data_IF_500994221768
#
_entry.id   IF_500994221768
#
_cell.length_a   1.000
_cell.length_b   1.000
_cell.length_c   1.000
_cell.angle_alpha   90.00
_cell.angle_beta   90.00
_cell.angle_gamma   90.00
#
_symmetry.space_group_name_H-M   'P 1'
#
loop_
_entity.id
_entity.type
_entity.pdbx_description
1 polymer ?
#
# COMPACT_ATOMS: atom_id res chain seq x y z
N UNK A 1 -11.74 48.34 17.13
CA UNK A 1 -11.96 48.41 15.45
C UNK A 1 -12.43 46.75 15.62
N UNK A 2 -13.76 46.20 15.40
CA UNK A 2 -14.42 45.16 15.64
C UNK A 2 -13.59 44.59 13.79
N UNK A 3 -13.04 43.57 13.75
CA UNK A 3 -13.04 42.44 13.06
C UNK A 3 -14.05 41.78 12.31
N UNK A 4 -14.78 41.68 11.66
CA UNK A 4 -16.46 40.71 10.95
C UNK A 4 -15.74 39.62 11.76
N UNK A 5 -16.23 38.74 12.32
CA UNK A 5 -16.24 37.35 12.40
C UNK A 5 -16.53 36.18 11.13
N UNK A 6 -16.31 36.57 9.86
CA UNK A 6 -16.36 35.44 9.08
C UNK A 6 -16.25 34.06 9.65
N UNK A 7 -17.40 33.46 10.07
CA UNK A 7 -17.59 32.38 10.15
C UNK A 7 -16.89 31.25 8.83
N UNK A 8 -15.66 30.81 9.73
CA UNK A 8 -14.52 29.70 8.52
C UNK A 8 -15.83 29.18 7.70
N UNK A 9 -15.67 29.09 5.79
CA UNK A 9 -16.60 28.82 5.73
C UNK A 9 -16.97 26.98 5.36
N UNK A 10 -17.83 26.31 6.04
CA UNK A 10 -17.97 25.01 6.56
C UNK A 10 -17.50 23.83 5.80
N UNK A 11 -17.25 24.09 4.48
CA UNK A 11 -17.04 23.51 3.22
C UNK A 11 -15.44 24.05 2.70
N UNK A 12 -14.76 24.76 3.39
CA UNK A 12 -13.39 25.23 2.68
C UNK A 12 -12.39 24.40 3.52
N UNK A 13 -13.04 23.20 4.52
CA UNK A 13 -11.68 22.58 4.65
C UNK A 13 -11.81 21.02 4.83
N UNK A 14 -12.97 20.96 4.14
CA UNK A 14 -13.29 19.34 3.67
C UNK A 14 -12.74 18.97 2.35
N UNK A 15 -12.51 19.53 1.45
CA UNK A 15 -12.53 19.27 0.79
C UNK A 15 -10.81 19.33 -0.23
N UNK A 16 -9.89 19.59 0.24
CA UNK A 16 -8.62 18.86 0.04
C UNK A 16 -7.50 19.55 1.02
N UNK A 17 -6.20 18.57 1.21
CA UNK A 17 -5.22 19.39 1.87
C UNK A 17 -4.46 20.35 1.09
N UNK A 18 -4.38 21.56 1.43
CA UNK A 18 -3.75 22.63 0.68
C UNK A 18 -2.52 22.39 0.97
N UNK A 19 -1.66 22.61 -0.83
CA UNK A 19 -0.60 22.65 -0.94
C UNK A 19 0.82 23.53 -0.10
N UNK A 20 -0.22 24.60 -0.27
CA UNK A 20 0.34 26.44 -0.06
C UNK A 20 -0.43 27.57 0.03
N UNK A 21 -1.70 27.17 -0.69
CA UNK A 21 -2.74 28.63 -0.56
C UNK A 21 -3.79 27.61 -0.22
N UNK A 22 -4.75 27.98 0.68
CA UNK A 22 -5.76 27.87 0.46
C UNK A 22 -6.93 27.23 -0.90
N UNK A 23 -6.28 27.80 -1.96
CA UNK A 23 -6.72 27.66 -3.52
C UNK A 23 -6.37 26.38 -3.92
N UNK A 24 -4.97 26.01 -3.15
CA UNK A 24 -4.49 24.88 -3.99
C UNK A 24 -4.79 23.79 -3.29
N UNK A 25 -5.96 23.33 -4.04
CA UNK A 25 -6.34 22.26 -3.70
C UNK A 25 -6.03 21.02 -4.02
N UNK A 26 -5.56 19.24 -3.19
CA UNK A 26 -5.73 18.76 -3.76
C UNK A 26 -6.93 17.33 -4.09
N UNK A 27 -6.87 16.52 -4.86
CA UNK A 27 -8.70 15.96 -5.46
C UNK A 27 -8.75 15.04 -4.04
N UNK A 28 -10.10 15.50 -3.76
CA UNK A 28 -10.49 14.44 -2.88
C UNK A 28 -11.07 13.16 -2.90
N UNK A 29 -10.52 12.52 -2.07
CA UNK A 29 -10.32 10.55 -1.84
C UNK A 29 -11.26 10.38 -0.70
N UNK A 30 -12.07 9.95 -0.88
CA UNK A 30 -12.86 9.39 0.24
C UNK A 30 -12.26 8.32 1.30
N UNK A 31 -12.45 7.98 2.06
CA UNK A 31 -11.99 7.22 3.25
C UNK A 31 -12.03 5.51 2.36
N UNK A 32 -11.33 4.76 2.79
CA UNK A 32 -11.68 3.13 2.18
C UNK A 32 -12.90 2.83 2.96
N UNK A 33 -12.82 2.19 3.94
CA UNK A 33 -13.76 1.87 4.61
C UNK A 33 -15.37 2.58 4.29
N UNK A 34 -15.29 4.02 3.99
CA UNK A 34 -16.46 4.73 3.75
C UNK A 34 -17.10 3.92 2.23
N UNK A 35 -15.84 3.76 0.88
CA UNK A 35 -16.14 3.85 -0.18
C UNK A 35 -16.81 2.21 -0.19
N UNK A 36 -16.22 0.92 1.16
CA UNK A 36 -16.26 0.24 0.93
C UNK A 36 -17.98 -0.12 1.04
N UNK A 37 -18.36 0.59 2.20
CA UNK A 37 -19.82 0.33 3.02
C UNK A 37 -20.67 1.49 1.50
N UNK A 38 -20.34 2.38 1.24
CA UNK A 38 -21.71 3.42 0.77
C UNK A 38 -21.09 3.61 -1.24
N UNK A 39 -20.08 3.20 -1.20
CA UNK A 39 -19.53 3.31 -2.96
C UNK A 39 -19.38 5.35 -3.09
N UNK A 40 -19.57 5.76 -2.23
CA UNK A 40 -19.64 7.50 -2.66
C UNK A 40 -18.02 8.36 -2.28
N UNK A 41 -17.90 8.97 -3.67
CA UNK A 41 -16.45 9.85 -3.23
C UNK A 41 -17.21 11.17 -3.24
N UNK A 42 -18.01 11.47 -2.37
CA UNK A 42 -18.36 12.73 -1.77
C UNK A 42 -17.68 13.04 -1.09
N UNK A 43 -17.41 14.57 -0.36
CA UNK A 43 -17.04 14.92 0.92
C UNK A 43 -17.82 15.30 2.27
N UNK A 44 -17.74 15.33 2.84
CA UNK A 44 -18.74 15.89 4.29
C UNK A 44 -19.78 14.88 4.23
N UNK A 45 -19.55 13.49 3.95
CA UNK A 45 -20.69 12.66 4.02
C UNK A 45 -20.33 11.48 5.25
N UNK A 46 -21.33 11.21 5.98
CA UNK A 46 -21.20 10.70 7.23
C UNK A 46 -21.97 9.01 6.90
N UNK A 47 -21.86 7.90 7.24
CA UNK A 47 -22.69 6.88 7.21
C UNK A 47 -22.66 6.46 8.70
N UNK A 48 -24.09 6.14 9.22
CA UNK A 48 -24.71 5.41 9.87
C UNK A 48 -25.14 4.33 9.76
N UNK A 49 -25.13 3.27 10.22
CA UNK A 49 -25.09 1.61 10.57
C UNK A 49 -25.67 1.17 11.88
N UNK A 50 -26.81 1.05 12.09
CA UNK A 50 -27.31 0.65 13.37
C UNK A 50 -27.49 -1.03 13.12
N UNK A 51 -26.57 -1.56 13.96
CA UNK A 51 -26.31 -2.95 14.24
C UNK A 51 -27.36 -3.59 15.09
N UNK A 52 -27.90 -3.14 15.56
CA UNK A 52 -29.38 -3.98 16.45
C UNK A 52 -30.38 -3.64 15.19
N UNK A 53 -30.64 -3.17 14.74
CA UNK A 53 -32.12 -2.50 13.56
C UNK A 53 -31.29 -3.11 12.11
N UNK A 54 -30.34 -2.80 11.66
CA UNK A 54 -29.60 -3.02 10.32
C UNK A 54 -30.11 -1.93 9.59
N UNK A 55 -30.76 -0.88 10.18
CA UNK A 55 -30.75 0.64 9.40
C UNK A 55 -29.71 1.11 9.40
N UNK A 56 -29.36 1.34 7.85
CA UNK A 56 -28.25 2.82 7.21
C UNK A 56 -28.77 3.92 6.87
N UNK A 57 -28.18 4.78 7.58
CA UNK A 57 -28.51 6.02 7.59
C UNK A 57 -27.20 6.82 7.14
N UNK A 58 -27.72 8.00 5.99
CA UNK A 58 -26.48 9.04 5.17
C UNK A 58 -26.27 10.37 5.80
N UNK A 59 -25.77 10.77 6.15
CA UNK A 59 -25.94 12.66 6.69
C UNK A 59 -24.95 13.31 5.74
N UNK A 60 -25.14 14.22 5.58
CA UNK A 60 -24.29 14.95 4.59
C UNK A 60 -25.52 16.74 4.47
N UNK A 61 -24.91 17.43 3.17
CA UNK A 61 -25.66 18.57 3.69
C UNK A 61 -26.38 18.63 2.14
N UNK A 62 -26.76 19.00 0.90
CA UNK A 62 -26.84 19.61 -0.19
C UNK A 62 -26.08 20.79 -1.07
N UNK A 63 -25.70 20.40 -1.73
CA UNK A 63 -24.47 21.73 -2.44
C UNK A 63 -25.51 23.05 -2.87
N UNK A 64 -25.09 23.90 -2.38
CA UNK A 64 -25.74 25.53 -2.57
C UNK A 64 -25.62 25.63 -3.89
N UNK A 65 -25.98 26.81 -3.83
CA UNK A 65 -25.86 27.46 -5.43
C UNK A 65 -24.06 27.70 -5.70
N UNK A 66 -23.99 28.50 -5.05
CA UNK A 66 -22.19 28.85 -4.15
C UNK A 66 -21.15 27.53 -5.20
N UNK A 67 -21.68 26.64 -4.18
CA UNK A 67 -20.81 25.25 -4.71
C UNK A 67 -21.10 25.22 -5.90
N UNK A 68 -22.12 25.03 -6.40
CA UNK A 68 -22.61 24.40 -8.04
C UNK A 68 -22.06 25.67 -9.02
N UNK A 69 -21.63 27.20 -8.50
CA UNK A 69 -21.27 27.80 -9.44
C UNK A 69 -19.54 27.59 -9.77
N UNK A 70 -18.58 26.74 -8.56
CA UNK A 70 -17.40 26.69 -8.62
C UNK A 70 -17.39 25.74 -9.00
N UNK A 71 -17.87 24.35 -8.73
CA UNK A 71 -18.04 23.05 -9.09
C UNK A 71 -18.74 22.18 -10.48
N UNK A 72 -19.52 22.86 -10.75
CA UNK A 72 -20.42 22.20 -11.39
C UNK A 72 -21.79 21.99 -10.54
N UNK A 73 -22.75 21.13 -11.59
CA UNK A 73 -23.71 20.58 -10.75
C UNK A 73 -23.82 19.12 -10.26
N UNK A 74 -24.16 18.90 -8.78
CA UNK A 74 -23.77 17.59 -7.54
C UNK A 74 -25.12 17.20 -7.48
N UNK A 75 -25.01 15.77 -7.37
CA UNK A 75 -26.37 14.95 -6.78
C UNK A 75 -26.40 15.45 -5.93
N UNK A 76 -28.13 15.66 -5.64
CA UNK A 76 -28.55 16.15 -3.85
C UNK A 76 -28.19 14.61 -2.94
N UNK A 77 -28.33 14.86 -1.73
CA UNK A 77 -27.83 13.42 -0.71
C UNK A 77 -28.75 12.73 -1.18
N UNK A 78 -30.15 13.09 -0.99
CA UNK A 78 -31.13 11.86 -1.51
C UNK A 78 -30.93 11.26 -2.60
N UNK A 79 -30.28 11.66 -3.55
CA UNK A 79 -29.93 10.93 -4.59
C UNK A 79 -28.95 10.04 -4.28
N UNK A 80 -27.69 10.45 -3.70
CA UNK A 80 -26.36 10.14 -3.34
C UNK A 80 -26.73 8.60 -2.61
N UNK A 81 -27.67 8.95 -1.63
CA UNK A 81 -28.50 7.87 -1.03
C UNK A 81 -28.79 6.68 -1.48
N UNK A 82 -30.00 7.00 -2.79
CA UNK A 82 -30.42 6.02 -3.53
C UNK A 82 -29.04 5.51 -4.29
N UNK A 83 -28.18 6.11 -5.33
CA UNK A 83 -26.96 5.25 -5.30
C UNK A 83 -26.16 4.13 -4.62
N UNK A 84 -25.89 4.97 -3.55
CA UNK A 84 -25.92 3.84 -2.29
C UNK A 84 -26.76 2.41 -1.96
N UNK A 85 -27.88 2.55 -2.32
CA UNK A 85 -28.76 1.45 -1.88
C UNK A 85 -29.80 2.27 -0.06
N UNK A 86 -29.11 3.77 0.10
CA UNK A 86 -29.58 4.00 1.73
C UNK A 86 -30.80 4.92 1.18
N UNK A 87 -31.83 4.63 2.31
CA UNK A 87 -33.29 5.62 1.65
C UNK A 87 -33.44 6.68 2.77
N UNK A 88 -32.32 6.73 4.23
CA UNK A 88 -32.85 7.20 5.19
C UNK A 88 -31.63 8.57 5.08
N UNK A 89 -32.00 9.63 4.41
CA UNK A 89 -30.87 10.78 4.48
C UNK A 89 -31.38 11.75 5.06
N UNK A 90 -30.62 12.39 5.87
CA UNK A 90 -30.78 13.45 6.62
C UNK A 90 -29.57 14.75 6.33
N UNK A 91 -29.93 15.89 6.92
CA UNK A 91 -28.79 16.86 7.37
C UNK A 91 -27.78 16.05 8.12
N UNK A 92 -26.71 16.99 7.86
CA UNK A 92 -25.57 16.70 9.09
C UNK A 92 -25.58 17.12 10.33
N UNK A 93 -26.23 18.06 10.34
CA UNK A 93 -26.69 18.92 11.59
C UNK A 93 -27.28 17.86 12.87
N UNK A 94 -28.55 17.26 11.90
CA UNK A 94 -29.31 16.21 12.77
C UNK A 94 -28.23 14.91 13.22
N UNK A 95 -27.37 14.63 13.04
CA UNK A 95 -26.57 13.25 13.24
C UNK A 95 -26.40 13.64 15.04
N UNK A 96 -25.87 15.10 15.45
CA UNK A 96 -25.68 14.83 16.94
C UNK A 96 -26.91 14.54 17.92
N UNK A 97 -28.27 14.84 17.56
CA UNK A 97 -29.26 14.28 17.84
C UNK A 97 -29.40 12.89 17.65
N UNK A 98 -29.24 12.23 17.04
CA UNK A 98 -29.42 10.98 16.86
C UNK A 98 -28.59 10.43 17.45
N UNK A 99 -27.17 10.60 17.68
CA UNK A 99 -26.27 9.91 18.50
C UNK A 99 -26.41 10.30 19.76
N UNK A 100 -26.86 11.50 20.32
CA UNK A 100 -27.16 11.93 21.40
C UNK A 100 -28.18 11.32 22.20
N UNK A 101 -29.49 10.73 21.71
CA UNK A 101 -30.33 9.85 21.86
C UNK A 101 -29.79 8.49 21.72
N UNK A 102 -29.46 7.95 21.07
CA UNK A 102 -28.74 6.59 21.34
C UNK A 102 -27.50 6.46 22.00
N UNK A 103 -27.09 7.47 22.70
CA UNK A 103 -26.29 7.23 23.94
C UNK A 103 -26.79 7.76 25.65
N UNK A 104 -28.28 8.20 24.86
CA UNK A 104 -29.04 8.23 26.75
C UNK A 104 -29.83 7.27 26.84
N UNK A 105 -30.20 6.35 25.71
CA UNK A 105 -30.63 4.92 25.76
C UNK A 105 -29.77 3.86 26.03
N UNK A 106 -28.19 3.98 26.30
CA UNK A 106 -27.23 3.39 27.22
C UNK A 106 -26.78 2.44 25.98
N UNK A 107 -26.68 3.07 24.35
CA UNK A 107 -26.22 1.88 23.22
C UNK A 107 -25.06 2.27 22.86
N UNK A 108 -23.88 1.67 22.64
CA UNK A 108 -22.43 2.02 22.42
C UNK A 108 -22.45 2.42 20.90
N UNK A 109 -21.30 3.55 20.67
CA UNK A 109 -21.28 4.18 19.73
C UNK A 109 -20.24 3.78 19.08
N UNK A 110 -19.75 3.09 18.19
CA UNK A 110 -18.44 2.46 17.48
C UNK A 110 -17.87 3.61 16.25
N UNK A 111 -16.56 3.53 16.45
CA UNK A 111 -16.47 4.07 15.24
C UNK A 111 -14.71 3.52 15.25
N UNK A 112 -13.87 3.58 14.02
CA UNK A 112 -12.95 3.17 13.10
C UNK A 112 -11.69 4.44 13.46
N UNK A 113 -10.49 4.56 13.80
CA UNK A 113 -9.38 5.02 14.47
C UNK A 113 -9.62 6.31 13.78
N UNK A 114 -10.05 7.60 13.98
CA UNK A 114 -9.43 8.72 13.20
C UNK A 114 -8.16 9.25 12.63
N UNK A 115 -7.63 9.13 11.36
CA UNK A 115 -6.50 9.28 10.77
C UNK A 115 -6.70 11.09 10.63
N UNK A 116 -7.73 11.64 9.65
CA UNK A 116 -8.02 12.58 9.60
C UNK A 116 -7.99 13.91 10.13
N UNK A 117 -7.76 14.73 10.10
CA UNK A 117 -8.21 16.30 11.49
C UNK A 117 -9.38 16.34 11.57
N UNK A 118 -9.64 16.59 9.92
CA UNK A 118 -11.52 16.69 10.15
C UNK A 118 -12.55 16.20 11.12
N UNK A 119 -11.97 14.63 10.49
CA UNK A 119 -12.47 13.25 11.00
C UNK A 119 -12.73 13.38 12.49
N UNK A 120 -11.24 13.88 13.29
CA UNK A 120 -10.97 13.88 14.45
C UNK A 120 -11.67 15.24 15.07
N UNK A 121 -12.28 16.42 14.28
CA UNK A 121 -12.89 16.97 14.88
C UNK A 121 -14.14 16.94 15.21
N UNK A 122 -14.92 16.57 13.52
CA UNK A 122 -16.06 15.85 13.65
C UNK A 122 -16.38 14.80 14.95
N UNK A 123 -15.99 13.98 14.75
CA UNK A 123 -16.15 12.60 15.67
C UNK A 123 -15.87 13.26 17.43
N UNK A 124 -14.77 14.34 17.72
CA UNK A 124 -15.17 14.95 19.22
C UNK A 124 -16.46 15.67 19.00
N UNK A 125 -17.06 16.34 18.64
CA UNK A 125 -17.86 17.46 18.56
C UNK A 125 -19.35 16.66 19.07
N UNK A 126 -19.15 15.39 18.16
CA UNK A 126 -20.50 14.24 17.61
C UNK A 126 -20.35 13.63 19.62
N UNK A 127 -19.36 13.29 19.37
CA UNK A 127 -19.18 12.30 21.04
C UNK A 127 -19.15 13.31 22.27
N UNK A 128 -18.82 14.35 22.41
CA UNK A 128 -18.59 15.09 23.59
C UNK A 128 -17.22 14.89 23.81
N UNK A 129 -16.27 14.70 22.97
CA UNK A 129 -15.04 14.17 23.54
C UNK A 129 -13.90 14.86 23.19
N UNK A 130 -12.59 15.28 23.96
CA UNK A 130 -11.50 15.48 23.58
C UNK A 130 -10.95 14.74 22.16
N UNK A 131 -10.10 15.52 21.41
CA UNK A 131 -10.25 15.01 19.85
C UNK A 131 -8.54 14.12 20.63
N UNK A 132 -7.98 14.44 21.04
CA UNK A 132 -7.15 13.14 21.94
C UNK A 132 -7.29 11.93 22.89
N UNK A 133 -8.56 12.60 23.26
CA UNK A 133 -9.58 10.88 23.61
C UNK A 133 -9.79 10.14 22.92
N UNK A 134 -10.11 10.58 21.19
CA UNK A 134 -10.57 9.29 20.44
C UNK A 134 -10.10 8.31 20.17
N UNK A 135 -8.67 8.39 20.52
CA UNK A 135 -7.59 6.96 20.45
C UNK A 135 -8.17 6.33 21.13
N UNK A 136 -8.65 6.27 22.34
CA UNK A 136 -8.74 5.15 23.90
C UNK A 136 -9.90 4.92 23.12
N UNK A 137 -10.89 5.28 22.90
CA UNK A 137 -12.69 4.92 22.78
C UNK A 137 -12.47 4.56 21.25
N UNK A 138 -11.74 4.28 20.55
CA UNK A 138 -12.16 3.57 19.66
C UNK A 138 -12.72 2.01 19.71
N UNK A 139 -13.64 1.78 18.49
CA UNK A 139 -14.14 -0.06 18.37
C UNK A 139 -12.96 -1.12 17.96
N UNK A 140 -12.29 -1.81 18.89
CA UNK A 140 -11.67 -2.61 18.27
C UNK A 140 -12.85 -3.99 17.48
N UNK A 141 -13.61 -4.12 17.88
CA UNK A 141 -14.53 -5.10 17.71
C UNK A 141 -14.78 -4.68 16.25
N UNK A 142 -15.09 -3.39 15.83
CA UNK A 142 -15.13 -2.81 14.46
C UNK A 142 -14.35 -2.88 13.73
N UNK A 143 -13.47 -2.48 14.06
CA UNK A 143 -12.25 -2.74 13.75
C UNK A 143 -11.57 -4.22 13.06
N UNK A 144 -11.94 -5.43 13.40
CA UNK A 144 -11.94 -6.58 13.37
C UNK A 144 -12.73 -6.84 12.30
N UNK A 145 -14.47 -6.26 12.50
CA UNK A 145 -14.71 -6.59 11.61
C UNK A 145 -14.59 -6.31 10.13
N UNK A 146 -14.11 -5.07 9.84
CA UNK A 146 -14.25 -4.25 8.98
C UNK A 146 -13.14 -4.78 8.30
N UNK A 147 -11.97 -5.31 9.24
CA UNK A 147 -10.63 -5.90 8.52
C UNK A 147 -11.03 -7.25 7.69
N UNK A 148 -11.74 -8.15 8.51
CA UNK A 148 -12.15 -9.57 8.23
C UNK A 148 -13.02 -9.04 7.04
N UNK A 149 -13.96 -8.12 6.39
CA UNK A 149 -14.84 -8.10 5.61
C UNK A 149 -13.94 -7.97 4.51
N UNK A 150 -13.14 -6.52 4.82
CA UNK A 150 -12.16 -5.86 3.90
C UNK A 150 -11.27 -6.87 3.19
N UNK A 151 -10.77 -8.14 3.60
CA UNK A 151 -9.41 -9.03 3.64
C UNK A 151 -9.99 -9.99 2.83
N UNK A 152 -11.13 -10.71 2.45
CA UNK A 152 -12.00 -11.72 2.13
C UNK A 152 -12.36 -10.70 0.58
N UNK A 153 -11.77 -10.88 -1.01
CA UNK A 153 -12.47 -9.89 -2.00
C UNK A 153 -13.34 -11.26 -2.19
N UNK A 154 -14.75 -10.26 -2.79
CA UNK A 154 -15.66 -10.83 -3.56
C UNK A 154 -15.25 -10.94 -4.38
N UNK A 155 -15.87 -12.05 -5.75
CA UNK A 155 -15.85 -11.82 -7.24
C UNK A 155 -15.75 -10.26 -8.10
N UNK A 156 -16.87 -9.68 -7.53
CA UNK A 156 -16.66 -7.72 -7.72
C UNK A 156 -15.70 -7.11 -7.64
N UNK A 157 -14.88 -6.92 -6.58
CA UNK A 157 -13.75 -6.71 -6.04
C UNK A 157 -12.79 -7.44 -7.12
N UNK A 158 -12.36 -8.74 -7.40
CA UNK A 158 -11.01 -9.21 -7.81
C UNK A 158 -11.20 -8.45 -9.34
N UNK A 159 -12.53 -8.14 -9.65
CA UNK A 159 -12.99 -8.18 -11.25
C UNK A 159 -12.55 -6.27 -11.17
N UNK A 160 -12.23 -5.81 -10.19
CA UNK A 160 -12.05 -4.29 -10.14
C UNK A 160 -10.35 -4.42 -10.16
N UNK A 161 -10.03 -4.94 -9.06
CA UNK A 161 -8.35 -5.55 -9.04
C UNK A 161 -7.28 -5.96 -10.32
N UNK A 162 -8.43 -6.55 -11.10
CA UNK A 162 -7.77 -6.90 -12.59
C UNK A 162 -7.80 -5.71 -13.22
N UNK A 163 -8.98 -4.85 -13.33
CA UNK A 163 -9.11 -3.58 -14.19
C UNK A 163 -7.86 -2.85 -13.54
N UNK A 164 -7.77 -2.61 -12.18
CA UNK A 164 -6.08 -1.93 -12.13
C UNK A 164 -5.19 -2.41 -12.28
N UNK A 165 -4.53 -3.67 -12.01
CA UNK A 165 -3.78 -4.36 -13.09
C UNK A 165 -3.46 -4.09 -14.52
N UNK A 166 -4.63 -3.64 -15.24
CA UNK A 166 -4.19 -3.73 -16.73
C UNK A 166 -3.55 -2.14 -16.80
N UNK A 167 -4.05 -1.23 -15.99
CA UNK A 167 -2.88 0.29 -15.68
C UNK A 167 -2.01 -0.51 -15.28
N UNK A 168 -1.90 -0.46 -14.32
CA UNK A 168 -0.28 -1.35 -13.70
C UNK A 168 0.67 -1.82 -14.87
N UNK A 169 0.14 -2.55 -15.63
CA UNK A 169 0.62 -3.37 -16.84
C UNK A 169 1.32 -2.33 -17.64
N UNK A 170 0.44 -1.34 -17.91
CA UNK A 170 0.36 -0.20 -19.17
C UNK A 170 1.32 0.59 -18.15
N UNK A 171 1.98 0.56 -17.26
CA UNK A 171 2.63 1.64 -16.79
C UNK A 171 3.79 0.80 -17.35
N UNK A 172 4.01 -0.06 -15.76
CA UNK A 172 5.33 -0.75 -16.46
C UNK A 172 5.99 -1.43 -17.84
N UNK A 173 5.27 -1.57 -18.31
CA UNK A 173 5.43 -1.80 -19.87
C UNK A 173 6.06 -0.73 -20.69
N UNK A 174 5.81 0.53 -20.19
CA UNK A 174 5.99 2.14 -20.93
C UNK A 174 7.51 2.29 -19.98
N UNK A 175 7.31 2.26 -18.70
CA UNK A 175 8.68 2.17 -18.07
C UNK A 175 9.58 2.00 -18.72
N UNK A 176 9.84 0.24 -18.77
CA UNK A 176 10.65 -0.77 -19.17
C UNK A 176 11.20 -0.27 -20.87
N UNK A 177 10.45 0.30 -21.93
CA UNK A 177 10.45 0.73 -23.07
C UNK A 177 11.12 2.19 -23.04
N UNK A 178 11.19 2.69 -22.18
CA UNK A 178 11.41 3.99 -21.57
C UNK A 178 13.10 4.72 -21.26
N UNK A 179 13.46 3.13 -20.56
CA UNK A 179 14.87 3.03 -19.41
C UNK A 179 15.98 2.94 -20.68
N UNK A 180 16.79 3.84 -20.70
CA UNK A 180 18.04 4.13 -21.29
C UNK A 180 18.95 5.08 -20.84
N UNK A 181 20.54 4.75 -20.85
CA UNK A 181 21.18 5.89 -20.46
C UNK A 181 20.67 7.26 -21.06
N UNK A 182 20.56 8.12 -20.05
CA UNK A 182 21.04 9.79 -20.04
C UNK A 182 19.38 10.14 -20.24
N UNK A 183 18.23 9.12 -19.52
CA UNK A 183 17.04 9.94 -19.12
C UNK A 183 17.17 9.92 -18.32
N UNK A 184 16.27 10.89 -17.47
CA UNK A 184 16.19 11.26 -16.19
C UNK A 184 14.90 10.38 -15.57
N UNK A 185 14.99 10.12 -14.27
CA UNK A 185 14.46 8.84 -13.32
C UNK A 185 12.98 9.38 -13.63
N UNK A 186 12.64 11.07 -13.70
CA UNK A 186 11.49 11.61 -13.58
C UNK A 186 10.89 11.65 -14.89
N UNK A 187 11.66 11.58 -15.84
CA UNK A 187 10.48 11.78 -17.06
C UNK A 187 9.92 9.90 -17.41
N UNK A 188 10.51 9.02 -16.50
CA UNK A 188 9.50 7.70 -16.92
C UNK A 188 8.38 7.84 -15.51
N UNK A 189 8.86 8.34 -14.16
CA UNK A 189 7.93 8.45 -12.82
C UNK A 189 6.60 9.42 -13.88
N UNK A 190 6.90 10.65 -14.36
CA UNK A 190 5.91 11.45 -14.93
C UNK A 190 4.95 10.73 -15.92
N UNK A 191 5.44 9.62 -17.14
CA UNK A 191 5.42 9.44 -18.05
C UNK A 191 3.94 8.03 -17.51
N UNK A 192 3.94 7.62 -16.63
CA UNK A 192 3.53 6.67 -15.79
C UNK A 192 2.17 6.60 -14.77
N UNK A 193 3.07 8.35 -14.37
CA UNK A 193 1.65 8.65 -13.39
C UNK A 193 0.73 9.32 -14.54
N UNK A 194 1.26 9.71 -15.67
CA UNK A 194 0.18 10.43 -16.68
C UNK A 194 -0.86 9.11 -17.19
N UNK A 195 -0.12 8.27 -16.93
CA UNK A 195 -0.61 6.30 -17.94
C UNK A 195 -1.88 6.29 -16.26
N UNK A 196 -1.52 6.28 -15.52
CA UNK A 196 -2.43 5.48 -14.35
C UNK A 196 -3.58 7.14 -14.06
N UNK A 197 -3.09 8.22 -14.12
CA UNK A 197 -4.85 9.36 -14.72
C UNK A 197 -5.54 9.21 -15.64
N UNK A 198 -4.85 8.44 -16.92
CA UNK A 198 -5.36 8.53 -18.49
C UNK A 198 -6.04 7.47 -18.08
N UNK A 199 -6.34 6.44 -17.56
CA UNK A 199 -7.17 5.19 -17.26
C UNK A 199 -7.67 5.24 -15.83
N UNK A 200 -7.05 5.48 -15.22
CA UNK A 200 -7.80 5.78 -13.63
C UNK A 200 -8.12 6.54 -12.84
N UNK A 201 -7.70 6.67 -11.72
CA UNK A 201 -7.76 7.92 -10.68
C UNK A 201 -6.23 8.46 -10.33
N UNK A 202 -5.58 7.97 -11.07
CA UNK A 202 -4.26 8.08 -10.71
C UNK A 202 -3.24 7.21 -9.60
N UNK A 203 -2.23 7.29 -9.24
CA UNK A 203 -1.21 6.55 -8.98
C UNK A 203 -1.85 5.90 -7.14
N UNK A 204 -1.41 4.72 -7.14
CA UNK A 204 -1.98 3.81 -5.69
C UNK A 204 -0.76 4.59 -4.53
N UNK A 205 0.12 4.53 -4.84
CA UNK A 205 0.99 5.44 -4.12
C UNK A 205 2.33 5.98 -4.83
N UNK A 206 3.09 7.37 -4.71
CA UNK A 206 4.13 7.92 -5.43
C UNK A 206 5.00 7.04 -6.14
N UNK A 207 5.20 6.84 -7.09
CA UNK A 207 6.08 6.10 -7.85
C UNK A 207 7.53 6.18 -6.98
N UNK A 208 7.97 4.82 -7.21
CA UNK A 208 9.65 4.98 -7.11
C UNK A 208 10.07 4.32 -8.06
N UNK A 209 10.87 5.34 -8.99
CA UNK A 209 11.84 5.32 -9.70
C UNK A 209 13.00 5.95 -9.81
N UNK A 210 14.08 4.45 -9.68
CA UNK A 210 15.20 4.88 -9.25
C UNK A 210 16.36 3.74 -9.54
N UNK A 211 17.73 4.26 -10.08
CA UNK A 211 18.73 3.47 -10.16
C UNK A 211 19.55 3.03 -8.58
N UNK A 212 19.43 3.69 -7.38
CA UNK A 212 19.81 3.65 -6.18
C UNK A 212 18.48 2.89 -5.93
N UNK A 213 18.34 1.60 -6.26
CA UNK A 213 17.36 0.69 -5.62
C UNK A 213 17.09 0.11 -4.11
N UNK A 214 19.11 0.66 -3.66
CA UNK A 214 18.98 0.38 -2.39
C UNK A 214 18.49 1.40 -1.12
N UNK A 215 17.72 2.75 -1.75
CA UNK A 215 16.93 3.20 -1.18
C UNK A 215 15.53 2.63 -1.58
N UNK A 216 14.72 1.70 -0.11
CA UNK A 216 13.31 1.81 -0.36
C UNK A 216 12.27 2.66 -0.83
N UNK A 217 12.11 3.66 -0.30
CA UNK A 217 11.06 4.50 -0.52
C UNK A 217 11.86 5.94 -1.11
N UNK A 218 12.76 5.72 -2.65
CA UNK A 218 13.65 6.62 -3.07
C UNK A 218 12.27 7.81 -3.67
N UNK A 219 11.54 8.60 -3.36
CA UNK A 219 10.81 9.46 -3.69
C UNK A 219 11.54 10.85 -5.02
N UNK A 220 12.67 10.96 -4.54
CA UNK A 220 13.47 11.66 -5.58
C UNK A 220 13.91 10.99 -6.67
N UNK A 221 13.04 11.72 -8.14
CA UNK A 221 13.16 11.09 -9.43
C UNK A 221 14.43 12.16 -10.01
N UNK A 222 15.41 12.33 -9.68
CA UNK A 222 16.17 13.52 -10.18
C UNK A 222 17.82 12.89 -11.22
N UNK A 223 17.31 11.57 -10.61
CA UNK A 223 19.11 10.31 -11.45
C UNK A 223 18.76 10.51 -12.89
N UNK A 224 20.04 10.99 -13.33
CA UNK A 224 20.45 10.71 -14.77
C UNK A 224 20.43 8.94 -15.04
N UNK A 225 19.54 8.45 -15.60
CA UNK A 225 20.25 6.87 -15.78
C UNK A 225 21.11 6.34 -16.36
N UNK A 226 22.49 5.55 -15.46
CA UNK A 226 23.76 5.56 -16.05
C UNK A 226 23.42 4.11 -16.74
N UNK A 227 24.54 4.11 -17.85
CA UNK A 227 24.65 2.57 -18.44
C UNK A 227 25.71 1.36 -17.45
N UNK A 228 25.10 0.12 -16.86
CA UNK A 228 25.38 -0.42 -16.14
C UNK A 228 24.99 -0.55 -15.12
N UNK A 229 24.33 0.28 -15.10
CA UNK A 229 22.85 0.24 -13.58
C UNK A 229 22.39 -0.57 -13.36
N UNK A 230 21.35 -0.74 -12.71
CA UNK A 230 19.78 -1.00 -12.62
C UNK A 230 18.50 0.08 -12.29
N UNK A 231 17.28 -0.22 -12.66
CA UNK A 231 16.46 0.57 -12.73
C UNK A 231 15.27 0.12 -11.82
N UNK A 232 15.35 0.36 -10.50
CA UNK A 232 13.89 -0.56 -9.86
C UNK A 232 12.62 0.46 -10.45
N UNK A 233 12.07 -0.18 -10.82
CA UNK A 233 10.58 0.79 -10.91
C UNK A 233 9.37 -0.11 -10.27
N UNK A 234 8.71 0.80 -8.94
CA UNK A 234 8.08 0.30 -8.26
C UNK A 234 6.54 1.15 -8.08
N UNK A 235 5.89 1.03 -8.99
CA UNK A 235 4.57 1.64 -9.19
C UNK A 235 3.23 0.83 -9.58
N UNK A 236 1.72 1.50 -8.87
CA UNK A 236 0.79 0.94 -8.99
C UNK A 236 -0.33 2.07 -9.36
N UNK A 237 -1.64 1.39 -10.16
CA UNK A 237 -2.75 2.84 -9.87
C UNK A 237 -3.81 2.28 -9.22
N UNK A 238 -4.40 3.41 -9.05
CA UNK A 238 -6.10 3.40 -8.44
C UNK A 238 -6.79 3.49 -9.57
N UNK A 239 -7.78 2.28 -9.43
CA UNK A 239 -8.55 2.51 -10.50
C UNK A 239 -9.78 3.06 -10.24
N UNK A 240 -10.77 3.28 -11.20
CA UNK A 240 -11.99 3.96 -11.46
C UNK A 240 -12.92 3.73 -10.03
N UNK A 241 -13.11 2.55 -9.51
CA UNK A 241 -13.30 1.86 -8.44
C UNK A 241 -12.91 2.02 -7.50
N UNK A 242 -11.47 2.59 -6.87
CA UNK A 242 -10.19 2.86 -5.94
C UNK A 242 -9.38 1.84 -5.69
N UNK A 243 -10.11 0.54 -6.47
CA UNK A 243 -9.18 -0.67 -5.91
C UNK A 243 -7.66 -0.51 -6.51
N UNK A 244 -6.67 -0.67 -6.32
CA UNK A 244 -4.90 -0.27 -6.03
C UNK A 244 -4.45 -1.78 -6.95
N UNK A 245 -3.66 -1.53 -7.70
CA UNK A 245 -2.24 -2.45 -8.06
C UNK A 245 -1.24 -2.05 -7.66
N UNK A 246 -0.27 -3.43 -7.42
CA UNK A 246 0.78 -2.80 -6.90
C UNK A 246 1.81 -3.40 -7.52
N UNK A 247 3.30 -3.56 -7.96
CA UNK A 247 3.70 -3.84 -8.85
C UNK A 247 5.00 -3.70 -8.62
N UNK A 248 6.64 -4.17 -8.42
CA UNK A 248 8.21 -3.66 -9.10
C UNK A 248 8.74 -4.73 -10.12
N UNK A 249 9.22 -3.96 -10.61
CA UNK A 249 10.21 -4.56 -11.50
C UNK A 249 11.59 -3.68 -11.43
N UNK A 250 12.51 -4.78 -11.92
CA UNK A 250 13.74 -4.47 -11.68
C UNK A 250 14.66 -4.22 -12.71
N UNK A 251 14.88 -3.72 -13.75
CA UNK A 251 15.82 -4.08 -15.09
C UNK A 251 16.80 -3.15 -15.45
N UNK A 252 18.04 -3.74 -16.43
CA UNK A 252 19.12 -2.84 -16.43
C UNK A 252 19.32 -1.89 -17.42
N UNK A 253 19.68 -1.22 -16.77
CA UNK A 253 19.24 0.72 -17.91
C UNK A 253 19.96 0.60 -19.25
N UNK A 254 21.10 0.04 -19.21
CA UNK A 254 21.70 -0.89 -20.62
C UNK A 254 20.99 -1.46 -21.57
N UNK A 255 19.85 -2.29 -20.94
CA UNK A 255 19.03 -3.05 -21.45
C UNK A 255 19.68 -4.61 -21.36
N UNK A 256 21.12 -4.88 -20.73
CA UNK A 256 21.63 -6.33 -19.91
C UNK A 256 22.19 -6.04 -19.07
N UNK A 257 21.87 -6.98 -18.29
CA UNK A 257 22.48 -7.60 -16.93
C UNK A 257 23.94 -7.71 -17.25
N UNK A 258 24.84 -7.38 -16.05
CA UNK A 258 25.95 -8.02 -16.19
C UNK A 258 25.93 -9.55 -15.30
N UNK A 259 26.91 -10.23 -15.10
CA UNK A 259 26.72 -11.62 -14.97
C UNK A 259 26.28 -11.42 -12.80
N UNK A 260 27.17 -9.96 -12.45
CA UNK A 260 26.50 -9.91 -11.03
C UNK A 260 24.96 -9.48 -10.74
N UNK A 261 24.36 -8.80 -11.54
CA UNK A 261 23.14 -8.60 -11.35
C UNK A 261 22.55 -9.68 -11.63
N UNK A 262 22.77 -10.86 -12.96
CA UNK A 262 21.97 -11.85 -13.11
C UNK A 262 22.09 -12.71 -11.87
N UNK A 263 22.74 -12.80 -11.40
CA UNK A 263 23.32 -13.63 -10.08
C UNK A 263 22.07 -13.12 -8.92
N UNK A 264 22.37 -11.79 -8.56
CA UNK A 264 21.42 -11.68 -7.60
C UNK A 264 20.08 -11.66 -8.37
N UNK A 265 19.35 -10.62 -9.01
CA UNK A 265 18.46 -10.91 -10.02
C UNK A 265 17.76 -12.54 -9.78
N UNK A 266 18.50 -13.61 -10.53
CA UNK A 266 17.54 -14.73 -9.94
C UNK A 266 17.71 -15.54 -9.00
N UNK A 267 17.94 -14.73 -7.70
CA UNK A 267 17.87 -14.95 -6.24
C UNK A 267 16.42 -14.85 -6.06
N UNK A 268 16.29 -13.35 -6.49
CA UNK A 268 15.10 -12.58 -5.77
C UNK A 268 13.70 -13.31 -6.73
N UNK A 269 14.05 -14.01 -7.91
CA UNK A 269 13.28 -14.13 -8.94
C UNK A 269 12.82 -15.76 -8.39
N UNK A 270 13.34 -16.41 -7.69
CA UNK A 270 13.59 -17.63 -7.52
C UNK A 270 13.19 -17.76 -6.18
N UNK A 271 13.13 -17.07 -5.20
CA UNK A 271 12.06 -16.77 -3.93
C UNK A 271 10.57 -15.98 -4.45
N UNK A 272 10.63 -15.01 -5.05
CA UNK A 272 9.18 -14.73 -6.09
C UNK A 272 8.42 -15.66 -6.37
N UNK A 273 9.02 -16.78 -7.74
CA UNK A 273 8.50 -17.80 -8.12
C UNK A 273 7.88 -18.91 -6.96
N UNK A 274 8.74 -19.34 -6.60
CA UNK A 274 8.42 -20.36 -5.34
C UNK A 274 7.54 -19.94 -4.17
N UNK A 275 7.44 -18.45 -3.51
CA UNK A 275 6.54 -18.14 -2.95
C UNK A 275 5.52 -17.75 -3.89
N UNK A 276 5.12 -17.59 -4.73
CA UNK A 276 3.81 -17.18 -5.46
C UNK A 276 3.50 -18.81 -5.88
N UNK A 277 3.93 -19.89 -6.11
CA UNK A 277 3.71 -21.13 -5.97
C UNK A 277 3.52 -21.76 -5.29
N UNK A 278 3.56 -21.47 -3.80
CA UNK A 278 3.51 -21.99 -2.42
C UNK A 278 2.09 -21.44 -1.70
N UNK A 279 1.99 -20.37 -1.82
CA UNK A 279 0.79 -20.02 -1.44
C UNK A 279 -0.67 -20.63 -1.37
N UNK A 280 -1.27 -20.75 -0.04
CA UNK A 280 -2.66 -21.75 -0.14
C UNK A 280 -3.41 -21.46 0.90
N UNK A 281 -4.73 -21.83 1.25
CA UNK A 281 -5.52 -21.16 1.85
C UNK A 281 -5.09 -21.41 3.46
N UNK A 282 -5.26 -20.59 4.66
CA UNK A 282 -5.10 -20.90 5.93
C UNK A 282 -3.50 -20.55 6.23
N UNK A 283 -2.32 -20.55 5.13
CA UNK A 283 -1.29 -20.42 5.72
C UNK A 283 -1.27 -19.38 6.59
N UNK A 284 -0.01 -19.66 7.58
CA UNK A 284 0.53 -18.38 8.06
C UNK A 284 1.52 -17.76 6.90
N UNK A 285 1.14 -16.47 7.35
CA UNK A 285 2.08 -15.37 6.57
C UNK A 285 3.50 -14.92 6.49
N UNK A 286 4.23 -15.43 8.19
CA UNK A 286 5.52 -16.28 8.43
C UNK A 286 5.90 -17.45 7.45
N UNK A 287 5.23 -18.22 7.42
CA UNK A 287 5.82 -19.70 6.81
C UNK A 287 6.27 -19.04 5.33
N UNK A 288 5.34 -18.33 4.86
CA UNK A 288 5.87 -17.82 3.47
C UNK A 288 7.08 -16.60 3.28
N UNK A 289 6.93 -16.04 4.68
CA UNK A 289 7.86 -14.83 4.50
C UNK A 289 9.53 -15.69 4.44
N UNK A 290 9.30 -16.28 6.02
CA UNK A 290 10.67 -17.25 5.91
C UNK A 290 10.76 -18.20 4.86
N UNK A 291 10.19 -18.51 3.92
CA UNK A 291 10.26 -19.50 2.84
C UNK A 291 11.41 -18.46 1.97
N UNK A 292 10.89 -17.57 1.82
CA UNK A 292 11.80 -16.26 0.69
C UNK A 292 13.13 -16.04 1.33
N UNK A 293 12.62 -15.44 2.83
CA UNK A 293 14.30 -15.46 3.06
C UNK A 293 15.13 -16.75 3.43
N UNK A 294 15.03 -17.70 3.61
CA UNK A 294 15.63 -19.03 3.39
C UNK A 294 16.10 -19.31 1.74
N UNK A 295 15.57 -18.93 0.77
CA UNK A 295 16.13 -18.80 -0.79
C UNK A 295 16.68 -17.87 -1.06
N UNK A 296 16.49 -16.33 -0.47
CA UNK A 296 17.42 -15.57 -0.44
C UNK A 296 18.96 -15.52 0.33
N UNK A 297 18.58 -16.24 1.13
CA UNK A 297 19.62 -17.14 2.29
C UNK A 297 20.59 -17.95 1.71
N UNK A 298 20.58 -18.68 1.15
CA UNK A 298 20.84 -20.11 -0.25
C UNK A 298 21.50 -19.19 -1.50
N UNK A 299 21.06 -18.73 -1.43
CA UNK A 299 21.34 -17.91 -2.88
C UNK A 299 22.80 -16.94 -2.33
N UNK A 300 22.59 -16.06 -1.51
CA UNK A 300 23.97 -15.28 -1.06
C UNK A 300 24.94 -16.01 -0.56
N UNK A 301 24.60 -17.11 0.43
CA UNK A 301 25.67 -18.75 0.90
C UNK A 301 26.23 -18.77 -0.78
N UNK A 302 25.17 -19.06 -1.68
CA UNK A 302 26.51 -19.96 -2.75
C UNK A 302 26.87 -19.01 -3.80
N UNK A 303 26.83 -17.55 -3.39
CA UNK A 303 27.70 -16.62 -3.54
C UNK A 303 28.89 -15.79 -2.70
N UNK A 304 29.11 -16.46 -1.75
CA UNK A 304 29.73 -16.21 -0.70
C UNK A 304 29.97 -15.02 -0.12
N UNK A 305 28.22 -14.45 0.21
CA UNK A 305 28.01 -12.99 0.32
C UNK A 305 27.98 -13.56 2.84
N UNK A 306 27.45 -14.85 2.49
CA UNK A 306 26.89 -15.50 3.90
C UNK A 306 27.39 -16.80 3.81
N UNK A 307 27.61 -17.20 5.16
CA UNK A 307 28.67 -18.43 5.57
C UNK A 307 27.28 -19.50 6.32
N UNK A 308 27.61 -20.80 6.68
CA UNK A 308 26.80 -21.49 7.34
C UNK A 308 25.41 -21.89 6.66
N UNK A 309 24.45 -22.52 7.24
CA UNK A 309 23.20 -22.79 6.84
C UNK A 309 21.80 -21.34 6.56
N UNK A 310 21.28 -21.63 5.77
CA UNK A 310 20.00 -20.59 5.57
C UNK A 310 18.97 -20.49 7.04
N UNK A 311 19.08 -21.51 7.20
CA UNK A 311 18.22 -22.16 8.56
C UNK A 311 18.77 -21.22 9.72
N UNK A 312 19.90 -21.09 9.82
CA UNK A 312 20.90 -20.08 10.94
C UNK A 312 20.55 -18.79 10.48
N UNK A 313 21.04 -18.18 9.62
CA UNK A 313 20.99 -17.01 8.71
C UNK A 313 19.43 -16.40 9.15
N UNK A 314 18.40 -17.07 8.71
CA UNK A 314 16.90 -16.41 8.84
C UNK A 314 16.92 -16.80 10.48
N UNK A 315 16.91 -17.33 11.50
CA UNK A 315 16.86 -17.75 13.18
C UNK A 315 17.99 -16.74 13.66
N UNK A 316 19.00 -16.32 13.43
CA UNK A 316 19.69 -14.87 13.48
C UNK A 316 19.22 -13.67 13.32
N UNK A 317 18.04 -13.71 12.40
CA UNK A 317 17.98 -12.35 11.73
C UNK A 317 18.71 -11.46 10.76
N UNK A 318 19.63 -12.30 10.21
CA UNK A 318 20.99 -11.46 9.29
C UNK A 318 19.96 -11.17 8.14
N UNK A 319 19.02 -11.77 7.17
CA UNK A 319 18.52 -11.53 6.55
C UNK A 319 17.67 -9.79 6.31
N UNK A 320 17.78 -9.29 7.53
CA UNK A 320 17.64 -7.53 7.62
C UNK A 320 18.49 -7.17 7.21
N UNK A 321 19.60 -7.78 6.80
CA UNK A 321 20.39 -6.96 6.41
C UNK A 321 20.42 -6.33 4.94
N UNK A 322 19.55 -7.99 4.01
CA UNK A 322 19.24 -7.72 2.64
C UNK A 322 17.87 -7.50 2.39
N UNK A 323 16.71 -8.18 3.40
CA UNK A 323 15.87 -7.43 2.88
C UNK A 323 15.14 -6.84 4.58
N UNK A 324 15.17 -5.78 4.37
CA UNK A 324 14.82 -4.88 5.87
C UNK A 324 13.12 -5.01 5.78
N UNK A 325 12.37 -5.36 4.78
CA UNK A 325 10.88 -5.19 5.24
C UNK A 325 10.45 -6.59 4.91
N UNK A 326 9.15 -6.70 5.02
CA UNK A 326 7.72 -7.71 4.77
C UNK A 326 8.17 -8.60 3.66
N UNK A 327 7.96 -9.36 3.29
CA UNK A 327 7.34 -10.29 2.10
C UNK A 327 6.21 -9.98 1.14
N UNK A 328 5.35 -8.44 2.46
CA UNK A 328 4.08 -8.55 1.21
C UNK A 328 3.56 -8.05 2.28
N UNK A 329 1.96 -7.38 1.81
CA UNK A 329 1.29 -6.53 2.46
C UNK A 329 -0.60 -7.01 1.74
N UNK A 330 -1.51 -7.07 2.29
CA UNK A 330 -3.05 -6.70 2.09
C UNK A 330 -3.37 -5.83 1.02
N UNK A 331 -3.83 -6.44 0.05
CA UNK A 331 -4.20 -5.42 -1.64
C UNK A 331 -5.88 -4.86 -1.18
N UNK A 332 -6.23 -3.73 -1.57
CA UNK A 332 -7.46 -3.93 -1.95
C UNK A 332 -8.16 -2.34 -2.40
N UNK A 333 -8.80 -1.74 -1.57
CA UNK A 333 -9.08 -0.05 -1.79
C UNK A 333 -8.12 0.38 -1.05
N UNK A 334 -7.38 0.52 -0.38
CA UNK A 334 -6.14 0.66 0.03
C UNK A 334 -4.75 -0.05 -0.89
N UNK A 335 -3.47 0.14 -0.87
CA UNK A 335 -2.25 -0.16 -1.31
C UNK A 335 -1.65 -1.13 -0.25
N UNK A 336 -2.06 -0.76 0.90
CA UNK A 336 -1.79 -1.25 2.05
C UNK A 336 -3.01 -1.42 3.15
N UNK A 337 -3.57 -2.41 2.62
CA UNK A 337 -5.15 -2.78 2.65
C UNK A 337 -5.57 -3.17 4.01
N UNK A 338 -5.97 -2.30 5.09
CA UNK A 338 -6.61 -2.31 6.42
C UNK A 338 -5.41 -1.91 7.50
N UNK A 339 -3.92 -1.89 7.06
CA UNK A 339 -3.24 -2.03 8.12
C UNK A 339 -2.69 -0.58 8.91
N UNK A 340 -4.15 0.36 8.44
CA UNK A 340 -4.32 1.54 9.09
C UNK A 340 -5.25 1.34 10.08
N UNK A 341 -6.38 0.26 10.19
CA UNK A 341 -6.99 0.25 11.02
C UNK A 341 -6.81 -0.56 11.86
N UNK A 342 -5.69 -1.25 12.29
CA UNK A 342 -4.97 -2.49 13.21
C UNK A 342 -4.10 -2.80 13.91
N UNK A 343 -2.98 -2.30 13.32
CA UNK A 343 -1.36 -2.40 14.08
C UNK A 343 -1.31 -2.13 15.48
N UNK A 344 -1.87 -1.06 15.95
CA UNK A 344 -1.49 -0.78 16.99
C UNK A 344 -2.49 -0.93 18.47
N UNK A 345 -3.09 -2.26 18.36
CA UNK A 345 -5.25 -2.33 18.31
C UNK A 345 -4.76 -3.60 19.36
N UNK A 346 -3.50 -4.66 19.04
CA UNK A 346 -3.38 -5.86 19.90
C UNK A 346 -1.89 -5.69 20.22
N UNK A 347 -2.34 -6.28 21.92
CA UNK A 347 -1.01 -6.71 22.94
C UNK A 347 -0.46 -8.17 22.32
N UNK A 348 0.91 -7.75 21.17
CA UNK A 348 1.74 -8.95 20.88
C UNK A 348 2.88 -8.89 21.10
N UNK A 349 3.21 -8.90 22.52
CA UNK A 349 4.55 -8.75 23.27
C UNK A 349 5.55 -9.77 22.71
N UNK A 350 4.92 -10.87 22.75
CA UNK A 350 5.93 -12.00 22.36
C UNK A 350 6.13 -12.03 20.93
N UNK A 351 5.51 -11.27 20.10
CA UNK A 351 5.08 -11.75 18.80
C UNK A 351 6.28 -10.90 18.08
N UNK A 352 6.33 -9.33 18.57
CA UNK A 352 6.72 -8.38 18.11
C UNK A 352 8.66 -8.76 18.29
N UNK A 353 8.74 -9.43 19.28
CA UNK A 353 10.51 -9.72 19.14
C UNK A 353 10.63 -10.58 17.87
N UNK A 354 9.54 -11.34 17.46
CA UNK A 354 9.72 -12.30 16.14
C UNK A 354 9.80 -11.36 14.90
N UNK A 355 8.80 -10.62 14.69
CA UNK A 355 8.48 -9.76 13.79
C UNK A 355 9.50 -8.88 13.67
N UNK A 356 10.20 -8.32 14.49
CA UNK A 356 11.35 -7.34 14.75
C UNK A 356 12.61 -8.03 13.66
N UNK A 357 13.06 -9.51 14.15
CA UNK A 357 14.12 -10.46 13.68
C UNK A 357 13.94 -11.21 12.73
N UNK A 358 12.66 -10.57 11.76
CA UNK A 358 12.05 -10.98 10.67
C UNK A 358 11.71 -10.19 9.49
N UNK A 359 12.54 -8.95 10.32
CA UNK A 359 11.84 -7.55 9.31
C UNK A 359 10.29 -7.13 8.74
N UNK A 360 9.33 -7.83 9.35
CA UNK A 360 8.33 -7.66 9.63
C UNK A 360 7.40 -6.57 10.57
N UNK A 361 6.11 -6.62 10.13
CA UNK A 361 5.42 -5.83 10.89
C UNK A 361 4.35 -6.92 12.51
N UNK A 362 4.12 -6.44 13.22
CA UNK A 362 3.48 -7.50 14.13
C UNK A 362 2.36 -8.35 13.47
N UNK A 363 1.29 -6.85 13.04
CA UNK A 363 0.33 -7.61 12.45
C UNK A 363 0.20 -8.56 11.00
N UNK A 364 1.47 -8.19 10.10
CA UNK A 364 1.46 -9.16 9.31
C UNK A 364 2.48 -10.34 9.78
N UNK A 365 2.86 -10.72 11.16
CA UNK A 365 3.51 -11.80 11.86
C UNK A 365 2.22 -12.98 11.89
N UNK A 366 0.99 -12.20 12.52
CA UNK A 366 -0.44 -12.90 13.19
C UNK A 366 -1.13 -13.58 12.07
N UNK A 367 -0.70 -13.11 10.58
CA UNK A 367 -1.41 -13.27 9.43
C UNK A 367 -2.13 -14.33 9.14
N UNK A 368 -2.92 -14.91 9.46
CA UNK A 368 -2.89 -16.58 8.29
C UNK A 368 -4.31 -15.93 7.19
N UNK A 369 -3.42 -16.38 5.89
CA UNK A 369 -4.01 -16.12 4.53
C UNK A 369 -5.24 -16.77 4.37
N UNK A 370 -6.29 -16.32 4.02
CA UNK A 370 -7.73 -16.61 3.39
C UNK A 370 -8.17 -17.27 1.99
N UNK A 371 -8.88 -17.62 1.29
CA UNK A 371 -9.51 -17.37 0.05
C UNK A 371 -10.17 -16.43 0.00
N UNK A 372 -10.06 -15.53 -1.06
CA UNK A 372 -10.43 -13.72 -1.27
C UNK A 372 -9.17 -13.11 -0.73
N UNK A 373 -8.48 -13.78 -0.20
CA UNK A 373 -7.02 -12.24 0.19
C UNK A 373 -6.46 -12.33 -1.24
N UNK A 374 -6.07 -10.90 -1.20
CA UNK A 374 -5.12 -10.32 -2.02
C UNK A 374 -4.00 -9.74 -1.46
N UNK A 375 -2.52 -10.00 -1.89
CA UNK A 375 -1.60 -9.60 -1.11
C UNK A 375 -0.70 -9.43 -1.99
N UNK A 376 0.83 -8.83 -1.83
CA UNK A 376 1.46 -8.53 -2.74
C UNK A 376 2.70 -10.02 -2.51
N UNK A 377 3.89 -10.46 -3.31
CA UNK A 377 4.60 -11.19 -3.28
C UNK A 377 6.08 -10.15 -4.12
N UNK A 378 6.40 -9.97 -3.08
CA UNK A 378 7.63 -8.63 -3.42
C UNK A 378 9.16 -8.83 -2.67
N UNK A 379 10.13 -10.06 -2.55
CA UNK A 379 11.26 -10.15 -2.15
C UNK A 379 11.92 -9.52 -2.88
N UNK A 380 13.01 -9.19 -2.22
CA UNK A 380 14.02 -8.19 -2.83
C UNK A 380 15.52 -8.15 -1.94
N UNK A 381 16.80 -8.14 -3.12
CA UNK A 381 18.21 -8.27 -1.73
C UNK A 381 18.39 -6.90 -2.08
N UNK A 382 18.75 -6.08 -1.13
CA UNK A 382 19.01 -4.98 -1.49
C UNK A 382 20.44 -4.48 -0.80
N UNK A 383 21.12 -3.54 -1.18
CA UNK A 383 23.40 -3.81 -0.92
C UNK A 383 23.19 -2.02 0.00
N UNK A 384 22.58 -2.02 1.35
CA UNK A 384 22.93 -0.69 1.75
C UNK A 384 23.90 -0.24 2.46
N UNK A 385 24.98 0.68 1.98
CA UNK A 385 25.92 0.40 2.90
C UNK A 385 26.17 1.17 4.21
N UNK A 386 25.16 2.34 4.54
CA UNK A 386 24.89 2.56 5.75
C UNK A 386 24.32 0.96 6.67
N UNK A 387 23.35 0.70 6.44
CA UNK A 387 23.65 -0.41 7.30
C UNK A 387 24.15 -1.76 7.09
N UNK A 388 24.84 -1.85 6.18
CA UNK A 388 26.25 -2.64 6.64
C UNK A 388 27.64 -2.15 7.26
N UNK A 389 27.99 -0.79 7.11
CA UNK A 389 28.33 -0.27 7.81
C UNK A 389 28.14 -0.11 9.85
N UNK A 390 26.86 -0.23 9.75
CA UNK A 390 26.29 -0.32 11.00
C UNK A 390 26.38 -1.60 11.79
N UNK A 391 26.26 -2.41 10.75
CA UNK A 391 26.07 -4.04 11.46
C UNK A 391 27.58 -4.71 11.70
N UNK A 392 28.48 -3.80 10.94
CA UNK A 392 29.96 -4.42 10.60
C UNK A 392 30.19 -3.66 12.25
N UNK A 393 30.47 -2.31 12.28
CA UNK A 393 30.89 -1.41 13.33
C UNK A 393 30.32 -2.43 14.59
N UNK A 394 28.95 -2.95 14.85
CA UNK A 394 28.25 -3.04 16.00
C UNK A 394 28.70 -5.20 16.05
N UNK A 395 29.51 -5.54 15.10
CA UNK A 395 29.50 -7.09 14.74
C UNK A 395 28.58 -7.99 14.71
N UNK A 396 27.11 -7.59 14.35
CA UNK A 396 26.45 -8.21 13.86
C UNK A 396 26.59 -9.17 13.23
N UNK A 397 25.85 -10.35 13.13
CA UNK A 397 25.91 -11.66 11.78
C UNK A 397 27.13 -11.91 12.14
N UNK A 398 28.35 -11.68 12.49
CA UNK A 398 29.63 -11.96 12.56
C UNK A 398 29.70 -13.70 12.85
N UNK A 399 29.95 -14.06 11.35
CA UNK A 399 30.45 -15.49 11.05
C UNK A 399 29.45 -16.30 10.38
N UNK A 400 28.33 -15.28 10.11
CA UNK A 400 27.19 -15.66 9.12
C UNK A 400 27.28 -14.59 8.27
N UNK A 401 27.64 -13.45 8.14
CA UNK A 401 27.73 -12.36 7.58
C UNK A 401 29.39 -12.25 6.92
N UNK A 402 29.57 -12.21 5.69
CA UNK A 402 31.13 -11.93 4.63
C UNK A 402 30.85 -10.68 4.59
N UNK A 403 31.17 -9.64 5.21
CA UNK A 403 31.33 -7.87 4.93
C UNK A 403 32.60 -7.46 4.22
N UNK A 404 33.69 -8.40 4.33
CA UNK A 404 34.66 -8.39 2.81
C UNK A 404 34.29 -8.68 1.49
N UNK A 405 33.61 -9.66 1.33
CA UNK A 405 32.75 -9.90 0.14
C UNK A 405 31.47 -8.84 -0.04
N UNK A 406 31.09 -8.20 0.82
CA UNK A 406 29.95 -7.22 0.78
C UNK A 406 30.43 -5.95 0.40
N UNK A 407 32.07 -5.72 0.75
CA UNK A 407 31.87 -4.41 0.25
C UNK A 407 32.56 -4.27 -1.59
N UNK A 408 32.37 -5.50 -2.84
CA UNK A 408 31.97 -5.35 -4.00
C UNK A 408 30.91 -5.17 -4.72
N UNK A 409 29.81 -4.93 -3.34
CA UNK A 409 28.63 -4.81 -3.80
C UNK A 409 27.87 -3.63 -3.66
N UNK A 410 28.97 -2.71 -2.53
CA UNK A 410 28.74 -1.24 -2.10
C UNK A 410 27.88 -0.25 -2.77
N UNK A 411 27.95 -0.63 -4.41
CA UNK A 411 27.68 0.34 -5.50
C UNK A 411 26.75 -0.44 -6.25
N UNK A 412 26.22 -1.31 -5.81
CA UNK A 412 25.30 -2.66 -6.68
C UNK A 412 23.52 -2.18 -6.78
N UNK A 413 23.37 -1.32 -5.73
CA UNK A 413 21.99 -0.92 -5.53
C UNK A 413 20.66 -2.04 -5.16
N UNK A 414 19.57 -1.91 -5.82
CA UNK A 414 18.65 -3.48 -5.28
C UNK A 414 17.71 -4.23 -6.30
N UNK A 415 17.30 -4.88 -5.64
CA UNK A 415 16.68 -5.88 -6.83
C UNK A 415 15.09 -5.91 -5.74
N UNK A 416 14.10 -6.07 -6.64
CA UNK A 416 12.76 -5.99 -6.03
C UNK A 416 11.80 -6.81 -7.15
N UNK A 417 11.30 -7.27 -6.73
CA UNK A 417 10.15 -8.29 -7.91
C UNK A 417 8.76 -8.39 -7.24
N UNK A 418 8.07 -8.18 -7.54
CA UNK A 418 6.48 -8.15 -7.15
C UNK A 418 5.39 -7.95 -7.68
N UNK A 419 4.65 -9.12 -7.41
CA UNK A 419 3.06 -9.05 -8.07
C UNK A 419 2.10 -9.05 -7.01
N UNK A 420 0.64 -8.93 -7.69
CA UNK A 420 -0.26 -9.37 -6.98
C UNK A 420 -0.75 -10.51 -6.76
N UNK A 421 -1.17 -11.37 -5.82
CA UNK A 421 -1.25 -12.82 -5.49
C UNK A 421 -2.83 -12.50 -4.72
N UNK A 422 -3.66 -13.28 -5.87
CA UNK A 422 -4.94 -13.69 -5.20
C UNK A 422 -4.72 -15.31 -4.47
N UNK A 423 -5.46 -15.22 -3.42
CA UNK A 423 -5.86 -16.40 -3.01
C UNK A 423 -6.99 -17.29 -3.11
N UNK A 424 -7.00 -18.47 -3.59
CA UNK A 424 -7.65 -19.40 -4.72
C UNK A 424 -8.31 -20.46 -3.09
N UNK A 425 -9.49 -21.14 -3.51
CA UNK A 425 -9.71 -22.22 -2.55
C UNK A 425 -9.20 -23.15 -2.37
N UNK A 426 -8.08 -23.19 -3.44
CA UNK A 426 -6.93 -24.57 -3.50
C UNK A 426 -5.56 -23.95 -3.62
N UNK A 427 -5.41 -22.68 -3.74
CA UNK A 427 -3.76 -22.55 -3.44
C UNK A 427 -3.83 -20.99 -4.15
N UNK A 428 -2.91 -20.47 -5.27
CA UNK A 428 -3.14 -19.07 -5.31
C UNK A 428 -2.55 -18.78 -6.91
N UNK A 429 -3.32 -17.49 -7.40
CA UNK A 429 -2.55 -17.49 -8.81
C UNK A 429 -2.24 -15.49 -8.53
N UNK A 430 -1.23 -14.76 -10.07
CA UNK A 430 -0.99 -13.81 -9.97
C UNK A 430 -2.44 -12.87 -10.55
N UNK A 431 -2.98 -11.83 -10.00
CA UNK A 431 -3.87 -11.14 -10.70
C UNK A 431 -3.29 -10.62 -11.76
N UNK A 432 -4.62 -10.94 -13.04
CA UNK A 432 -4.56 -10.18 -14.20
C UNK A 432 -4.64 -11.29 -15.49
N UNK A 433 -4.61 -11.05 -16.52
CA UNK A 433 -4.41 -11.72 -17.39
C UNK A 433 -3.11 -12.22 -18.64
N UNK A 434 -2.31 -11.40 -18.48
CA UNK A 434 -0.94 -11.00 -18.78
C UNK A 434 0.03 -11.19 -17.61
N UNK A 435 1.32 -11.21 -17.94
CA UNK A 435 2.42 -11.55 -17.14
C UNK A 435 3.15 -10.16 -17.66
N UNK A 436 3.36 -9.44 -16.49
CA UNK A 436 4.67 -8.24 -16.73
C UNK A 436 5.94 -9.15 -17.00
N UNK A 437 6.83 -8.85 -17.90
CA UNK A 437 7.73 -9.45 -18.02
C UNK A 437 8.45 -9.10 -16.64
N UNK A 438 9.59 -10.24 -16.53
CA UNK A 438 10.33 -10.48 -15.44
C UNK A 438 11.41 -11.39 -15.97
N UNK A 439 11.80 -12.67 -16.66
CA UNK A 439 12.72 -12.93 -16.30
C UNK A 439 13.88 -12.46 -17.04
N UNK A 440 15.05 -12.45 -17.19
CA UNK A 440 16.33 -12.18 -17.91
C UNK A 440 16.15 -11.65 -19.14
N UNK A 441 16.09 -13.04 -19.46
CA UNK A 441 15.35 -13.45 -21.20
C UNK A 441 14.59 -12.28 -21.72
N UNK A 442 13.10 -12.27 -20.77
CA UNK A 442 12.05 -11.14 -21.10
C UNK A 442 12.43 -9.49 -21.22
N UNK A 443 13.05 -9.48 -20.38
CA UNK A 443 13.36 -7.87 -19.97
C UNK A 443 14.96 -7.96 -21.13
N UNK A 444 15.86 -8.51 -21.26
CA UNK A 444 16.79 -8.37 -22.18
C UNK A 444 16.31 -8.46 -23.48
N UNK A 445 14.60 -8.85 -23.94
CA UNK A 445 14.32 -9.13 -25.34
C UNK A 445 13.69 -7.79 -25.49
N UNK A 446 13.58 -7.16 -24.35
CA UNK A 446 12.16 -6.03 -25.13
C UNK A 446 12.98 -4.83 -25.83
N UNK A 447 14.39 -5.21 -25.96
CA UNK A 447 15.40 -3.89 -26.08
C UNK A 447 15.13 -3.19 -27.16
N UNK A 448 14.34 -3.28 -28.51
CA UNK A 448 14.91 -3.04 -29.75
C UNK A 448 13.49 -1.91 -30.35
N UNK A 449 12.77 -1.13 -29.49
CA UNK A 449 11.46 -0.55 -29.79
C UNK A 449 12.50 0.47 -30.14
N UNK A 450 13.44 1.57 -29.73
CA UNK A 450 14.14 2.69 -29.80
C UNK A 450 15.56 2.39 -30.41
#
# INVERSE_FOLDING_TARGET
MRQDGQRPDPHSGQYAHTQQLPQQRLYFRQDSSFLYYFGLNTPALVGLIDADSGEVALYGDDFTVEDIIWTGPQPSLCEQGAEAGVSNTFPLADMKTHLTKAIVQGRRIHYLPPYRGETKLLLADLLGLKPGALHDHKSVELMMAVAEMREKKGPEEIEELEKSFHIGYAMHTTAMKMCRPGIVEREIAGTIEGISKAFGRGVSFPPIVSQHGETLHNLHSDGVLQNGRLLLCDAGAEGLSYYCSDHTRTYPVSGKFSQKQKDIYNIVLAAHDRVAAMIAPHMPYMDIHNTALRIEAEGLISLGLMRGTAEDAVAAGAMTLFMPHGLGHGMGLDVHDCEAIGERSFDFSEIAEQAAKSGTCIQRSTWRIEPGTVMTDEPGIYFIPALIDKCRAEGKYKGIVDYEALDAYRDFGGIRIEDDILVTESGSRIIGDRKIPVTVEELEGLKSLF
#
